data_IF_596262242512
#
_entry.id   IF_596262242512
#
_cell.length_a   1.000
_cell.length_b   1.000
_cell.length_c   1.000
_cell.angle_alpha   90.00
_cell.angle_beta   90.00
_cell.angle_gamma   90.00
#
_symmetry.space_group_name_H-M   'P 1'
#
loop_
_entity.id
_entity.type
_entity.pdbx_description
1 polymer ?
#
# COMPACT_ATOMS: atom_id res chain seq x y z
N UNK A 1 18.57 14.16 1.49
CA UNK A 1 17.23 15.56 0.94
C UNK A 1 16.44 14.68 0.80
N UNK A 2 14.94 15.21 1.66
CA UNK A 2 13.18 14.38 1.25
C UNK A 2 13.08 14.57 -0.22
N UNK A 3 13.20 13.32 -1.07
CA UNK A 3 12.55 13.30 -2.37
C UNK A 3 11.27 14.08 -2.63
N UNK A 4 10.29 13.87 -2.01
CA UNK A 4 9.03 14.38 -2.26
C UNK A 4 8.12 14.12 -0.58
N UNK A 5 7.29 15.51 -1.02
CA UNK A 5 6.46 15.65 0.88
C UNK A 5 5.75 14.17 0.64
N UNK A 6 5.85 13.57 1.79
CA UNK A 6 4.71 12.79 2.57
C UNK A 6 5.46 12.61 4.21
N UNK A 7 3.86 11.68 5.03
CA UNK A 7 3.58 12.10 5.86
C UNK A 7 3.77 10.19 6.17
N UNK A 8 3.80 10.27 7.78
CA UNK A 8 3.62 8.91 8.99
C UNK A 8 2.57 8.97 9.73
N UNK A 9 1.79 8.39 10.74
CA UNK A 9 1.18 8.07 11.18
C UNK A 9 1.10 6.61 12.03
N UNK A 10 2.04 6.57 13.42
CA UNK A 10 2.66 5.96 14.05
C UNK A 10 0.50 5.37 14.68
N UNK A 11 0.77 4.11 14.81
CA UNK A 11 -0.51 3.61 15.37
C UNK A 11 -2.10 3.69 14.78
N UNK A 12 -1.96 4.18 13.29
CA UNK A 12 -3.12 4.25 12.64
C UNK A 12 -4.07 3.33 13.04
N UNK A 13 -3.67 1.72 13.01
CA UNK A 13 -4.12 1.02 13.73
C UNK A 13 -3.66 0.38 14.97
N UNK A 14 -4.71 -0.14 16.02
CA UNK A 14 -4.32 -0.71 17.12
C UNK A 14 -3.42 -1.67 17.10
N UNK A 15 -2.79 -2.75 17.95
CA UNK A 15 -2.11 -4.04 17.23
C UNK A 15 -3.11 -5.10 17.03
N UNK A 16 -3.93 -4.71 17.62
CA UNK A 16 -5.66 -5.64 17.57
C UNK A 16 -6.06 -6.32 16.30
N UNK A 17 -6.44 -4.78 15.48
CA UNK A 17 -6.50 -4.48 14.10
C UNK A 17 -5.72 -4.85 13.51
N UNK A 18 -4.21 -4.62 13.24
CA UNK A 18 -3.35 -5.19 12.69
C UNK A 18 -3.40 -6.87 12.76
N UNK A 19 -3.24 -7.58 13.83
CA UNK A 19 -3.77 -8.79 13.94
C UNK A 19 -5.02 -9.43 13.51
N UNK A 20 -5.76 -9.02 13.21
CA UNK A 20 -7.23 -9.78 12.67
C UNK A 20 -7.02 -9.34 11.31
N UNK A 21 -6.28 -8.34 10.73
CA UNK A 21 -6.18 -7.77 9.25
C UNK A 21 -5.43 -8.71 9.00
N UNK A 22 -4.03 -8.64 9.27
CA UNK A 22 -3.22 -9.90 9.11
C UNK A 22 -3.75 -11.62 8.64
N UNK A 23 -4.48 -11.77 10.08
CA UNK A 23 -4.71 -13.14 9.65
C UNK A 23 -5.72 -13.57 8.80
N UNK A 24 -6.50 -12.56 8.34
CA UNK A 24 -7.75 -12.30 7.09
C UNK A 24 -7.00 -12.16 5.94
N UNK A 25 -5.76 -11.38 5.74
CA UNK A 25 -4.77 -11.85 4.83
C UNK A 25 -4.58 -13.39 4.44
N UNK A 26 -3.79 -13.58 5.82
CA UNK A 26 -2.75 -15.21 6.12
C UNK A 26 -3.74 -16.47 5.29
N UNK A 27 -4.87 -16.02 6.08
CA UNK A 27 -6.14 -16.83 5.73
C UNK A 27 -6.68 -17.25 4.07
N UNK A 28 -6.74 -15.82 3.15
CA UNK A 28 -7.16 -15.77 1.88
C UNK A 28 -6.94 -17.19 1.60
N UNK A 29 -7.55 -17.89 0.64
CA UNK A 29 -7.19 -19.08 -0.33
C UNK A 29 -7.06 -18.37 -1.36
N UNK A 30 -7.72 -17.24 -2.20
CA UNK A 30 -6.95 -16.26 -3.07
C UNK A 30 -5.47 -15.91 -3.21
N UNK A 31 -5.11 -15.79 -2.21
CA UNK A 31 -3.64 -15.43 -1.91
C UNK A 31 -2.82 -16.82 -2.09
N UNK A 32 -3.32 -18.03 -1.25
CA UNK A 32 -2.54 -19.20 -1.31
C UNK A 32 -2.39 -19.38 -2.88
N UNK A 33 -3.84 -19.77 -3.66
CA UNK A 33 -3.93 -20.31 -4.84
C UNK A 33 -3.29 -19.12 -5.81
N UNK A 34 -2.86 -18.37 -5.19
CA UNK A 34 -1.86 -17.15 -6.44
C UNK A 34 -0.62 -17.74 -6.05
N UNK A 35 0.10 -17.96 -5.23
CA UNK A 35 1.29 -18.44 -4.73
C UNK A 35 1.55 -19.54 -5.89
N UNK A 36 0.59 -20.55 -5.50
CA UNK A 36 1.02 -21.82 -5.75
C UNK A 36 0.88 -21.99 -7.06
N UNK A 37 0.13 -21.31 -7.61
CA UNK A 37 0.13 -21.20 -9.42
C UNK A 37 0.75 -20.01 -10.03
N UNK A 38 1.65 -19.91 -9.06
CA UNK A 38 2.59 -18.21 -9.88
C UNK A 38 2.00 -17.36 -10.08
N UNK A 39 1.24 -16.93 -10.20
CA UNK A 39 -0.18 -16.15 -10.89
C UNK A 39 -0.13 -14.93 -10.27
N UNK A 40 1.35 -14.12 -10.29
CA UNK A 40 1.52 -12.81 -10.25
C UNK A 40 1.55 -11.64 -11.39
N UNK A 41 0.27 -12.02 -12.52
CA UNK A 41 0.98 -10.94 -13.76
C UNK A 41 -0.13 -10.55 -13.84
N UNK A 42 0.48 -9.07 -14.07
CA UNK A 42 -0.38 -8.16 -14.47
C UNK A 42 -1.35 -8.31 -15.94
N UNK A 43 -2.21 -7.63 -16.10
CA UNK A 43 -2.99 -7.39 -17.23
C UNK A 43 -2.31 -7.42 -18.89
N UNK A 44 -0.70 -6.70 -18.33
CA UNK A 44 0.07 -6.55 -19.18
C UNK A 44 1.41 -7.95 -19.31
N UNK A 45 1.46 -8.91 -19.04
CA UNK A 45 1.69 -9.83 -18.46
C UNK A 45 3.14 -9.94 -17.82
N UNK A 46 3.24 -8.67 -17.32
CA UNK A 46 4.48 -8.60 -16.22
C UNK A 46 4.09 -8.94 -14.75
N UNK A 47 5.29 -9.98 -14.19
CA UNK A 47 5.22 -10.86 -12.92
C UNK A 47 4.83 -9.30 -12.02
N UNK A 48 4.18 -8.98 -10.78
CA UNK A 48 3.94 -8.43 -10.13
C UNK A 48 3.57 -9.52 -9.03
N UNK A 49 4.60 -8.74 -7.79
CA UNK A 49 5.13 -9.53 -6.19
C UNK A 49 3.88 -9.32 -5.51
N UNK A 50 2.99 -8.46 -5.61
CA UNK A 50 1.38 -7.60 -5.19
C UNK A 50 0.42 -8.38 -5.72
N UNK A 51 -0.32 -8.97 -4.73
CA UNK A 51 -1.75 -9.97 -5.04
C UNK A 51 -3.15 -9.00 -4.02
N UNK A 52 -4.03 -8.76 -4.87
CA UNK A 52 -5.08 -8.48 -4.28
C UNK A 52 -6.35 -9.39 -3.04
N UNK A 53 -6.34 -9.24 -1.96
CA UNK A 53 -6.83 -9.72 -0.99
C UNK A 53 -8.10 -9.52 -1.19
N UNK A 54 -9.13 -10.20 -1.80
CA UNK A 54 -10.26 -10.07 -2.09
C UNK A 54 -11.26 -10.36 -1.05
N UNK A 55 -10.67 -9.49 -0.17
CA UNK A 55 -11.85 -9.88 1.53
C UNK A 55 -12.03 -8.62 2.26
N UNK A 56 -13.46 -8.42 2.53
CA UNK A 56 -14.01 -7.05 2.95
C UNK A 56 -13.28 -7.13 4.36
N UNK A 57 -13.18 -5.55 4.44
CA UNK A 57 -12.88 -5.59 5.64
C UNK A 57 -13.71 -5.79 7.05
N UNK A 58 -13.88 -6.42 8.29
CA UNK A 58 -14.56 -6.00 9.34
C UNK A 58 -14.84 -5.26 9.46
N UNK A 59 -16.34 -4.90 9.62
CA UNK A 59 -17.44 -3.65 9.95
C UNK A 59 -16.81 -2.50 10.88
N UNK A 60 -16.27 -3.19 12.24
CA UNK A 60 -15.82 -1.88 12.91
C UNK A 60 -14.41 -1.67 12.40
N UNK A 61 -13.79 -2.31 11.41
CA UNK A 61 -12.68 -1.81 11.39
C UNK A 61 -12.87 -1.02 10.22
N UNK A 62 -13.51 -0.91 9.54
CA UNK A 62 -13.67 -0.49 8.39
C UNK A 62 -14.39 0.46 8.66
N UNK A 63 -15.24 1.09 9.72
CA UNK A 63 -15.40 2.02 10.14
C UNK A 63 -14.84 3.04 10.84
N UNK A 64 -13.03 2.93 11.59
CA UNK A 64 -12.32 3.19 12.45
C UNK A 64 -11.17 3.52 10.98
N UNK A 65 -11.49 2.86 10.08
CA UNK A 65 -10.19 2.86 8.74
C UNK A 65 -10.82 4.42 8.00
N UNK A 66 -12.28 4.18 7.96
CA UNK A 66 -12.95 5.57 7.44
C UNK A 66 -12.79 6.56 8.07
N UNK A 67 -13.00 6.40 9.42
CA UNK A 67 -13.18 7.84 10.06
C UNK A 67 -11.74 8.79 9.88
N UNK A 68 -10.78 8.06 10.14
CA UNK A 68 -9.16 8.67 10.38
C UNK A 68 -9.15 8.52 8.97
N UNK A 69 -9.02 8.20 7.68
CA UNK A 69 -9.11 8.72 6.27
C UNK A 69 -9.52 9.84 5.80
N UNK A 70 -11.03 10.04 6.59
CA UNK A 70 -11.70 11.69 6.58
C UNK A 70 -10.94 12.45 7.46
N UNK A 71 -10.26 12.16 8.27
CA UNK A 71 -9.65 13.11 8.88
C UNK A 71 -8.27 13.41 8.21
N UNK A 72 -7.75 12.95 8.08
CA UNK A 72 -6.07 12.98 6.64
C UNK A 72 -6.56 13.62 5.28
N UNK A 73 -8.02 13.62 4.94
CA UNK A 73 -8.45 14.32 3.66
C UNK A 73 -8.61 15.68 4.18
N UNK A 74 -9.28 15.85 5.33
CA UNK A 74 -9.82 17.32 6.38
C UNK A 74 -8.26 18.16 6.17
N UNK A 75 -7.63 17.35 7.38
CA UNK A 75 -6.28 17.50 7.64
C UNK A 75 -5.26 18.40 6.43
N UNK A 76 -5.50 17.65 5.36
CA UNK A 76 -4.98 18.25 3.80
C UNK A 76 -5.18 19.35 3.37
N UNK A 77 -6.50 19.55 3.75
CA UNK A 77 -7.08 20.57 3.03
C UNK A 77 -7.71 19.84 1.76
N UNK A 78 -8.04 18.84 1.80
CA UNK A 78 -8.55 18.15 0.55
C UNK A 78 -9.76 17.70 0.56
N UNK A 79 -10.57 17.73 1.53
CA UNK A 79 -11.63 17.54 1.55
C UNK A 79 -13.21 17.86 0.78
N UNK A 80 -13.55 17.10 0.13
CA UNK A 80 -14.30 17.92 -0.81
C UNK A 80 -15.39 16.47 -0.80
N UNK A 81 -16.97 16.76 -1.36
CA UNK A 81 -18.14 15.43 -1.70
C UNK A 81 -18.01 15.31 -2.85
N UNK A 82 -17.15 15.55 -4.03
CA UNK A 82 -17.02 14.91 -5.16
C UNK A 82 -15.80 14.28 -5.21
N UNK A 83 -15.37 13.45 -3.87
CA UNK A 83 -14.55 12.42 -3.73
C UNK A 83 -14.87 11.37 -2.59
N UNK A 84 -14.40 9.96 -2.72
CA UNK A 84 -14.90 9.37 -1.94
C UNK A 84 -13.16 8.12 -1.61
N UNK A 85 -13.03 7.49 -0.54
CA UNK A 85 -11.90 7.03 -0.51
C UNK A 85 -12.38 5.40 -0.68
N UNK A 86 -11.44 4.47 -1.74
CA UNK A 86 -11.27 3.26 -2.02
C UNK A 86 -10.24 2.46 -1.31
N UNK A 87 -10.35 1.43 -0.87
CA UNK A 87 -9.31 0.31 -0.09
C UNK A 87 -9.24 -1.03 -0.44
N UNK A 88 -8.24 -1.04 -0.80
CA UNK A 88 -8.27 -2.67 -0.81
C UNK A 88 -7.09 -3.11 0.22
N UNK A 89 -6.66 -4.62 0.64
CA UNK A 89 -5.65 -5.18 0.86
C UNK A 89 -4.76 -5.92 0.05
N UNK A 90 -3.78 -5.81 0.34
CA UNK A 90 -2.72 -6.54 -0.61
C UNK A 90 -1.57 -7.05 -0.27
N UNK A 91 -0.82 -8.29 -0.86
CA UNK A 91 0.32 -9.03 -0.24
C UNK A 91 0.67 -9.03 -1.14
N UNK A 92 2.28 -8.69 -0.62
CA UNK A 92 3.10 -9.16 -1.00
C UNK A 92 4.28 -10.38 -0.83
N UNK A 93 4.62 -10.97 -2.08
CA UNK A 93 5.59 -12.33 -1.34
C UNK A 93 7.23 -11.84 -1.51
N UNK A 94 8.17 -12.61 -0.83
CA UNK A 94 9.28 -12.55 -1.21
C UNK A 94 9.96 -13.64 -2.53
N UNK A 95 9.48 -14.49 -2.04
CA UNK A 95 9.40 -16.17 -2.98
C UNK A 95 10.03 -15.73 -4.44
N UNK A 96 9.20 -14.70 -4.77
CA UNK A 96 9.07 -13.90 -6.22
C UNK A 96 10.33 -13.25 -6.31
N UNK A 97 11.05 -13.26 -6.94
CA UNK A 97 12.59 -12.16 -7.48
C UNK A 97 11.94 -10.95 -7.89
N UNK A 98 10.92 -10.81 -8.22
CA UNK A 98 10.34 -9.94 -8.52
C UNK A 98 10.20 -8.47 -7.28
N UNK A 99 11.60 -6.96 -7.66
CA UNK A 99 11.09 -5.81 -7.20
C UNK A 99 10.15 -5.15 -7.34
N UNK A 100 9.48 -4.71 -6.72
CA UNK A 100 8.61 -3.54 -7.01
C UNK A 100 9.61 -2.26 -7.32
N UNK A 101 10.01 -2.64 -8.27
CA UNK A 101 10.76 -1.19 -9.28
C UNK A 101 10.18 0.18 -8.89
N UNK A 102 11.12 1.26 -8.96
CA UNK A 102 10.92 2.76 -8.74
C UNK A 102 9.37 2.91 -9.16
N UNK A 103 8.19 2.87 -9.62
CA UNK A 103 7.49 3.92 -9.90
C UNK A 103 6.63 4.93 -9.00
N UNK A 104 5.81 5.60 -10.13
CA UNK A 104 5.04 6.62 -9.06
C UNK A 104 3.43 5.98 -9.52
N UNK A 105 2.30 6.52 -8.88
CA UNK A 105 1.03 6.35 -9.00
C UNK A 105 -0.02 6.84 -9.87
N UNK A 106 0.95 8.00 -10.18
CA UNK A 106 0.16 9.18 -11.00
C UNK A 106 -0.39 8.60 -12.11
N UNK A 107 -1.26 8.05 -12.33
CA UNK A 107 -2.58 7.52 -13.09
C UNK A 107 -3.08 8.44 -14.42
N UNK A 108 -2.78 9.57 -14.12
CA UNK A 108 -3.56 10.47 -14.60
C UNK A 108 -2.59 10.45 -16.04
N UNK A 109 -1.89 10.50 -16.62
CA UNK A 109 -1.61 10.12 -17.96
C UNK A 109 -2.14 8.65 -18.52
N UNK A 110 -2.48 7.97 -17.82
CA UNK A 110 -3.52 6.76 -18.59
C UNK A 110 -4.89 6.82 -18.84
N UNK A 111 -5.32 7.64 -18.50
CA UNK A 111 -6.87 8.22 -19.16
C UNK A 111 -7.71 7.15 -18.59
N UNK A 112 -7.41 6.23 -17.71
CA UNK A 112 -8.12 5.01 -17.32
C UNK A 112 -8.78 4.96 -15.35
N UNK A 113 -8.01 6.28 -15.09
CA UNK A 113 -8.86 6.48 -13.56
C UNK A 113 -8.70 7.67 -13.05
N UNK A 114 -9.07 8.19 -12.35
CA UNK A 114 -9.01 9.64 -12.02
C UNK A 114 -7.90 8.97 -11.28
N UNK A 115 -7.05 10.58 -11.05
CA UNK A 115 -5.67 10.60 -10.52
C UNK A 115 -5.92 10.53 -8.80
N UNK A 116 -6.03 9.32 -8.14
CA UNK A 116 -6.14 9.83 -6.82
C UNK A 116 -5.49 10.93 -6.13
N UNK A 117 -5.63 11.81 -5.19
CA UNK A 117 -5.37 12.90 -4.92
C UNK A 117 -4.48 12.55 -3.55
N UNK A 118 -4.84 11.59 -2.73
CA UNK A 118 -4.62 10.98 -1.22
C UNK A 118 -3.83 9.74 -1.61
N UNK A 119 -2.82 9.05 -1.27
CA UNK A 119 -2.42 7.62 -1.35
C UNK A 119 -2.41 7.28 0.26
N UNK A 120 -2.52 6.16 0.75
CA UNK A 120 -2.08 5.87 2.22
C UNK A 120 -2.28 4.28 1.94
N UNK A 121 -0.98 3.76 2.80
CA UNK A 121 -0.38 2.87 2.76
C UNK A 121 -0.42 2.38 4.21
N UNK A 122 -1.38 1.36 4.85
CA UNK A 122 -1.28 0.94 6.07
C UNK A 122 -0.33 -0.68 5.93
N UNK A 123 0.90 -0.82 7.31
CA UNK A 123 1.50 -1.59 6.97
C UNK A 123 0.84 -2.77 8.31
N UNK A 124 0.08 -3.68 7.61
CA UNK A 124 -0.08 -5.17 8.40
C UNK A 124 0.74 -6.10 8.63
N UNK A 125 1.64 -6.56 9.41
CA UNK A 125 2.41 -7.07 10.37
C UNK A 125 2.56 -7.94 11.30
N UNK A 126 2.81 -8.74 11.94
CA UNK A 126 3.24 -9.14 12.80
C UNK A 126 4.34 -8.28 13.77
N UNK A 127 4.48 -8.60 15.33
CA UNK A 127 5.39 -7.95 15.91
C UNK A 127 6.80 -9.03 16.20
N UNK A 128 6.50 -10.76 16.30
CA UNK A 128 7.32 -11.33 16.07
C UNK A 128 8.09 -11.43 14.98
N UNK A 129 7.74 -11.00 13.84
CA UNK A 129 8.59 -11.03 12.54
C UNK A 129 9.40 -10.13 12.34
N UNK A 130 10.79 -9.78 11.97
CA UNK A 130 11.80 -8.53 11.32
C UNK A 130 10.96 -8.13 10.26
N UNK A 131 10.98 -6.61 10.29
CA UNK A 131 10.63 -6.70 8.87
C UNK A 131 11.56 -5.38 7.74
N UNK A 132 12.64 -5.95 8.28
CA UNK A 132 14.22 -4.33 8.30
C UNK A 132 14.11 -4.76 6.93
N UNK A 133 14.10 -3.43 5.96
CA UNK A 133 14.31 -3.39 4.52
C UNK A 133 13.01 -3.76 3.90
N UNK A 134 12.06 -3.90 4.35
CA UNK A 134 11.16 -4.18 3.95
C UNK A 134 9.47 -2.95 3.69
N UNK A 135 10.24 -1.42 4.35
CA UNK A 135 9.65 -0.65 4.12
C UNK A 135 9.14 -0.19 2.59
N UNK A 136 8.59 1.16 2.85
CA UNK A 136 8.46 1.61 1.23
C UNK A 136 9.76 2.83 1.14
N UNK A 137 10.35 2.09 -0.17
CA UNK A 137 11.58 3.18 -0.05
C UNK A 137 10.82 4.27 -1.56
N UNK A 138 11.53 5.64 -1.43
CA UNK A 138 11.46 6.99 -1.98
C UNK A 138 12.55 6.90 -3.16
N UNK A 139 12.27 6.81 -3.86
CA UNK A 139 13.54 7.72 -5.26
C UNK A 139 13.07 8.66 -5.76
N UNK A 140 14.19 9.87 -5.88
CA UNK A 140 14.19 10.67 -7.18
C UNK A 140 14.03 10.23 -8.36
N UNK A 141 14.23 9.41 -8.79
CA UNK A 141 13.86 8.97 -10.34
C UNK A 141 13.54 7.73 -10.45
N UNK A 142 12.93 6.63 -11.68
CA UNK A 142 12.93 5.29 -11.51
C UNK A 142 14.08 4.52 -11.77
N UNK A 143 14.84 5.05 -11.42
CA UNK A 143 16.25 4.50 -11.35
C UNK A 143 16.39 4.01 -10.32
N UNK A 144 16.95 2.89 -9.69
CA UNK A 144 16.98 2.08 -8.10
C UNK A 144 18.31 2.57 -7.86
N UNK A 145 19.16 3.42 -8.30
CA UNK A 145 20.25 3.72 -7.41
C UNK A 145 20.08 5.04 -7.05
N UNK A 146 18.92 5.58 -7.53
CA UNK A 146 18.39 7.16 -6.73
C UNK A 146 17.31 6.83 -5.54
N UNK A 147 17.62 5.89 -5.50
CA UNK A 147 17.54 5.50 -3.66
C UNK A 147 17.52 7.08 -2.90
N UNK A 148 16.71 7.49 -2.40
CA UNK A 148 16.64 8.74 -1.36
C UNK A 148 16.43 8.34 0.07
N UNK A 149 15.54 7.33 0.65
CA UNK A 149 14.82 7.03 1.77
C UNK A 149 14.11 5.92 1.86
N UNK A 150 13.83 5.54 3.07
CA UNK A 150 12.95 4.62 3.47
C UNK A 150 11.99 4.91 4.15
N UNK A 151 10.83 4.66 4.20
CA UNK A 151 9.80 4.70 5.38
C UNK A 151 9.55 3.51 5.96
N UNK A 152 10.33 3.14 6.83
CA UNK A 152 10.38 1.75 7.85
C UNK A 152 9.09 1.12 7.95
N UNK A 153 8.86 -0.15 7.73
CA UNK A 153 7.54 -1.15 8.35
C UNK A 153 7.79 -1.04 9.64
N UNK A 154 6.50 -0.47 9.84
CA UNK A 154 5.81 -0.41 11.16
C UNK A 154 4.72 -1.18 11.20
N UNK A 155 4.72 -2.28 11.49
CA UNK A 155 2.94 -2.82 11.72
C UNK A 155 2.05 -1.95 12.53
N UNK A 156 1.18 -1.42 11.76
CA UNK A 156 0.02 -0.50 12.33
C UNK A 156 0.54 1.14 11.43
N UNK A 157 1.09 1.19 11.21
CA UNK A 157 2.21 2.62 10.78
C UNK A 157 1.35 2.86 9.21
N UNK A 158 0.41 4.09 8.91
CA UNK A 158 -0.07 4.36 7.73
C UNK A 158 1.37 5.13 7.37
N UNK A 159 1.58 5.29 5.54
CA UNK A 159 2.17 6.21 4.81
C UNK A 159 1.49 6.88 3.95
N UNK A 160 1.82 7.99 4.17
CA UNK A 160 0.72 8.87 3.72
C UNK A 160 1.19 9.88 2.58
N UNK A 161 0.91 9.66 1.31
CA UNK A 161 1.45 10.67 0.03
C UNK A 161 0.41 11.28 -0.78
N UNK A 162 1.00 12.23 -1.68
CA UNK A 162 -0.11 12.92 -2.87
C UNK A 162 1.15 11.36 -4.22
N UNK A 163 0.07 11.28 -4.70
CA UNK A 163 0.08 10.81 -6.44
C UNK A 163 0.61 11.78 -7.32
N UNK A 164 1.82 12.05 -7.43
CA UNK A 164 2.36 13.46 -8.49
C UNK A 164 3.34 12.86 -9.40
N UNK A 165 3.88 13.01 -10.62
CA UNK A 165 4.67 12.40 -11.45
C UNK A 165 6.12 12.03 -10.41
N UNK A 166 6.42 12.73 -9.45
CA UNK A 166 7.69 12.68 -9.39
C UNK A 166 7.80 12.14 -7.86
N UNK A 167 6.66 10.93 -8.16
CA UNK A 167 6.58 10.91 -6.64
C UNK A 167 6.98 9.09 -6.71
N UNK A 168 8.29 9.09 -6.84
CA UNK A 168 8.29 7.84 -7.07
C UNK A 168 9.37 6.34 -6.01
N UNK A 169 8.46 5.71 -5.83
CA UNK A 169 8.52 4.74 -4.49
C UNK A 169 8.49 3.06 -5.40
N UNK A 170 9.08 2.44 -4.29
CA UNK A 170 8.86 1.00 -4.87
C UNK A 170 9.02 0.08 -3.25
N UNK A 171 9.15 -1.10 -3.53
CA UNK A 171 9.88 -2.09 -2.68
C UNK A 171 10.78 -2.84 -2.95
N UNK A 172 12.13 -2.52 -2.27
CA UNK A 172 13.14 -3.86 -2.64
C UNK A 172 13.19 -5.18 -1.54
N UNK A 173 12.79 -6.50 -2.35
CA UNK A 173 12.77 -7.59 -1.09
C UNK A 173 14.32 -7.46 -0.36
N UNK A 174 13.76 -8.21 1.03
CA UNK A 174 14.59 -9.10 1.39
C UNK A 174 14.52 -10.18 1.41
N UNK A 175 15.15 -11.42 0.26
CA UNK A 175 15.12 -12.64 0.64
C UNK A 175 14.99 -13.07 2.24
N UNK A 176 15.55 -12.88 3.39
CA UNK A 176 15.77 -13.27 4.15
C UNK A 176 14.25 -13.27 5.63
N UNK A 177 13.16 -12.32 4.57
CA UNK A 177 11.51 -12.48 5.48
C UNK A 177 10.95 -14.07 5.12
N UNK A 178 10.56 -14.28 6.50
CA UNK A 178 10.22 -15.67 6.96
C UNK A 178 9.07 -15.20 6.02
N UNK A 179 8.51 -14.31 5.76
CA UNK A 179 6.48 -14.40 6.28
C UNK A 179 5.83 -13.39 5.12
N UNK A 180 5.19 -12.83 4.63
CA UNK A 180 4.13 -12.38 3.32
C UNK A 180 4.08 -11.03 4.24
N UNK A 181 4.06 -9.81 3.17
CA UNK A 181 4.01 -8.39 3.76
C UNK A 181 2.70 -8.04 3.42
N UNK A 182 1.69 -8.31 3.87
CA UNK A 182 0.72 -7.51 3.67
C UNK A 182 0.54 -5.91 3.88
N UNK A 183 -0.22 -5.23 3.17
CA UNK A 183 -1.32 -3.93 3.24
C UNK A 183 -2.25 -3.64 3.18
N UNK A 184 -2.61 -2.46 3.55
CA UNK A 184 -3.98 -1.73 3.61
C UNK A 184 -3.92 -0.73 3.17
N UNK A 185 -4.07 -0.11 1.57
CA UNK A 185 -3.71 0.42 0.31
C UNK A 185 -5.40 0.96 0.57
N UNK A 186 -5.23 2.69 0.58
CA UNK A 186 -6.50 3.30 0.02
C UNK A 186 -5.98 4.58 -0.73
N UNK A 187 -7.05 4.80 -1.52
CA UNK A 187 -7.22 5.77 -2.54
C UNK A 187 -8.20 6.87 -2.03
N UNK A 188 -7.84 8.15 -2.21
CA UNK A 188 -8.58 9.25 -2.42
C UNK A 188 -9.44 9.81 -4.07
N UNK A 189 -10.24 9.04 -4.26
CA UNK A 189 -10.58 9.46 -5.76
C UNK A 189 -11.40 10.21 -6.07
N UNK A 190 -11.94 10.86 -7.34
CA UNK A 190 -13.24 11.33 -7.84
C UNK A 190 -14.30 10.39 -8.29
N UNK A 191 -15.31 10.79 -7.65
CA UNK A 191 -16.37 9.86 -7.57
C UNK A 191 -16.82 10.27 -9.04
N UNK A 192 -17.43 8.79 -9.29
CA UNK A 192 -17.27 8.49 -11.02
C UNK A 192 -19.05 9.06 -10.82
N UNK A 193 -19.41 10.21 -11.48
CA UNK A 193 -20.33 10.52 -12.06
C UNK A 193 -21.05 9.57 -12.91
N UNK A 194 -22.14 8.83 -12.33
CA UNK A 194 -22.92 7.84 -12.51
C UNK A 194 -23.99 8.29 -13.95
#
# INVERSE_FOLDING_TARGET
MIPWEHYYIDNFLTQEHVERLYRLCDGSDTIKNNIDNGMFLNSGGQYQNTAPVHAPLPGDISDIVQTQLDEISQTLGMASSNFVWGYSMNATYPKLDVQLMPHNDDFAELGKYGAGKIKVLVYLGRNDISYKNWGTKLYTSTLVEDFAKEVKFVPGRAFIFKPVANTYHGTQFNKELEGPRYMLGAEYMEKKNG
#
